data_IF_918636404962
#
_entry.id   IF_918636404962
#
_cell.length_a   1.000
_cell.length_b   1.000
_cell.length_c   1.000
_cell.angle_alpha   90.00
_cell.angle_beta   90.00
_cell.angle_gamma   90.00
#
_symmetry.space_group_name_H-M   'P 1'
#
loop_
_entity.id
_entity.type
_entity.pdbx_description
1 polymer ?
#
# COMPACT_ATOMS: atom_id res chain seq x y z
N UNK A 1 -6.15 -3.76 4.38
CA UNK A 1 -5.44 -2.21 4.68
C UNK A 1 -4.50 -2.38 5.41
N UNK A 2 -4.73 -3.23 6.40
CA UNK A 2 -3.41 -2.95 7.69
C UNK A 2 -1.56 -3.46 7.47
N UNK A 3 -1.89 -4.87 6.05
CA UNK A 3 -0.54 -4.80 5.29
C UNK A 3 -0.18 -3.25 4.60
N UNK A 4 -1.14 -2.72 4.14
CA UNK A 4 -0.25 -1.77 3.41
C UNK A 4 0.65 -0.33 4.28
N UNK A 5 0.50 -0.66 5.54
CA UNK A 5 1.14 0.27 6.77
C UNK A 5 2.13 -0.78 7.62
N UNK A 6 1.90 -2.13 7.18
CA UNK A 6 3.18 -2.72 8.16
C UNK A 6 4.63 -2.77 6.89
N UNK A 7 5.70 -3.05 7.85
CA UNK A 7 6.88 -2.69 7.28
C UNK A 7 7.48 -3.88 5.91
N UNK A 8 7.31 -4.95 6.43
CA UNK A 8 8.12 -6.73 6.00
C UNK A 8 6.78 -6.98 4.76
N UNK A 9 5.98 -6.46 4.43
CA UNK A 9 5.56 -7.22 3.26
C UNK A 9 5.41 -6.62 1.87
N UNK A 10 6.24 -5.44 1.68
CA UNK A 10 6.60 -4.35 0.59
C UNK A 10 6.50 -4.72 -0.68
N UNK A 11 6.77 -5.97 -1.05
CA UNK A 11 7.49 -5.87 -2.60
C UNK A 11 6.35 -5.14 -3.57
N UNK A 12 4.76 -5.34 -3.47
CA UNK A 12 4.65 -4.58 -4.45
C UNK A 12 3.31 -3.34 -3.76
N UNK A 13 3.23 -2.90 -2.44
CA UNK A 13 2.47 -2.09 -2.31
C UNK A 13 2.56 -1.14 -2.09
N UNK A 14 3.28 -0.34 -2.28
CA UNK A 14 3.46 1.06 -3.08
C UNK A 14 2.61 1.35 -3.97
N UNK A 15 2.08 0.83 -5.18
CA UNK A 15 1.52 1.01 -6.04
C UNK A 15 -0.08 1.01 -5.26
N UNK A 16 -0.51 0.15 -4.67
CA UNK A 16 -1.56 -0.54 -3.67
C UNK A 16 -2.17 1.21 -3.03
N UNK A 17 -0.98 1.12 -2.04
CA UNK A 17 -0.96 2.29 -1.89
C UNK A 17 -1.25 3.70 -2.37
N UNK A 18 -0.58 4.02 -3.40
CA UNK A 18 -0.99 5.34 -4.31
C UNK A 18 -1.95 4.96 -5.04
N UNK A 19 -2.71 3.96 -5.56
CA UNK A 19 -4.22 3.63 -5.57
C UNK A 19 -5.25 3.69 -4.88
N UNK A 20 -4.81 3.46 -3.53
CA UNK A 20 -5.98 3.80 -2.40
C UNK A 20 -5.74 5.30 -1.88
N UNK A 21 -4.52 6.03 -2.50
CA UNK A 21 -4.56 7.65 -2.28
C UNK A 21 -4.99 7.94 -3.32
N UNK A 22 -5.35 7.89 -4.17
CA UNK A 22 -5.97 8.46 -5.93
C UNK A 22 -7.60 8.16 -5.56
N UNK A 23 -8.34 7.10 -5.09
CA UNK A 23 -9.43 6.41 -4.59
C UNK A 23 -10.30 7.81 -3.82
N UNK A 24 -8.81 7.88 -2.48
CA UNK A 24 -9.47 8.86 -1.30
C UNK A 24 -9.63 10.49 -2.45
N UNK A 25 -8.53 10.46 -2.88
CA UNK A 25 -8.57 12.33 -3.43
C UNK A 25 -10.03 12.11 -4.81
N UNK A 26 -10.38 10.90 -5.42
CA UNK A 26 -11.57 11.14 -6.39
C UNK A 26 -12.63 10.97 -5.58
N UNK A 27 -12.63 10.59 -4.60
CA UNK A 27 -14.09 10.17 -3.57
C UNK A 27 -14.40 11.44 -2.81
N UNK A 28 -13.38 12.28 -2.48
CA UNK A 28 -13.96 13.61 -2.00
C UNK A 28 -13.92 14.58 -2.43
N UNK A 29 -13.23 14.66 -3.99
CA UNK A 29 -13.29 15.96 -5.01
C UNK A 29 -14.69 15.64 -5.57
N UNK A 30 -15.85 14.06 -5.83
CA UNK A 30 -16.27 13.64 -6.80
C UNK A 30 -17.90 13.56 -6.38
N UNK A 31 -17.54 13.04 -5.04
CA UNK A 31 -18.87 12.15 -4.13
C UNK A 31 -19.17 10.92 -4.70
N UNK A 32 -18.34 10.49 -5.73
CA UNK A 32 -18.83 9.44 -6.11
C UNK A 32 -18.29 7.95 -5.81
N UNK A 33 -18.40 7.08 -5.63
CA UNK A 33 -18.08 5.25 -5.15
C UNK A 33 -17.10 5.41 -6.33
N UNK A 34 -15.83 4.87 -5.50
CA UNK A 34 -14.36 4.90 -6.47
C UNK A 34 -14.02 3.24 -6.25
N UNK A 35 -13.71 2.38 -7.48
CA UNK A 35 -13.22 1.08 -7.30
C UNK A 35 -12.08 0.87 -7.86
N UNK A 36 -11.03 1.29 -6.72
CA UNK A 36 -9.75 0.93 -6.99
C UNK A 36 -9.35 -0.50 -8.16
N UNK A 37 -8.34 -0.25 -8.88
CA UNK A 37 -8.47 -1.10 -10.15
C UNK A 37 -6.44 -0.67 -10.34
N UNK A 38 -6.00 -2.04 -10.60
CA UNK A 38 -4.26 -1.99 -11.14
C UNK A 38 -4.32 -3.53 -12.31
N UNK A 39 -3.85 -1.99 -13.51
CA UNK A 39 -3.38 -3.14 -14.72
C UNK A 39 -1.71 -3.23 -14.67
N UNK A 40 -1.43 -4.59 -14.09
CA UNK A 40 -0.31 -4.92 -14.56
C UNK A 40 -0.10 -5.48 -15.65
N UNK A 41 0.53 -5.08 -16.88
CA UNK A 41 0.81 -4.97 -18.02
C UNK A 41 1.19 -6.83 -18.43
N UNK A 42 2.03 -7.08 -17.47
CA UNK A 42 2.39 -8.44 -17.57
C UNK A 42 1.92 -9.63 -17.38
N UNK A 43 0.93 -9.05 -16.36
CA UNK A 43 -0.11 -10.62 -16.43
C UNK A 43 -1.44 -10.50 -17.53
N UNK A 44 -1.52 -9.45 -18.17
CA UNK A 44 -2.79 -9.17 -18.68
C UNK A 44 -2.35 -9.67 -20.13
N UNK A 45 -0.74 -9.84 -20.37
CA UNK A 45 -0.61 -10.46 -22.00
C UNK A 45 -0.47 -12.02 -21.30
N UNK A 46 -1.56 -12.44 -22.43
CA UNK A 46 -2.11 -13.98 -21.99
C UNK A 46 -2.82 -15.10 -21.08
N UNK A 47 -3.04 -13.71 -20.51
CA UNK A 47 -4.60 -14.44 -19.63
C UNK A 47 -5.92 -13.77 -20.20
N UNK A 48 -6.92 -14.48 -20.46
CA UNK A 48 -8.19 -13.74 -21.14
C UNK A 48 -9.21 -13.55 -19.87
N UNK A 49 -8.90 -13.83 -18.42
CA UNK A 49 -9.70 -13.58 -17.71
C UNK A 49 -9.16 -12.25 -16.48
N UNK A 50 -8.07 -11.70 -17.19
CA UNK A 50 -7.54 -10.93 -16.40
C UNK A 50 -8.48 -9.89 -15.82
N UNK A 51 -8.51 -9.80 -14.39
CA UNK A 51 -9.20 -8.85 -13.20
C UNK A 51 -8.58 -8.07 -12.93
N UNK A 52 -8.39 -6.50 -13.21
CA UNK A 52 -7.52 -5.48 -12.72
C UNK A 52 -7.88 -5.29 -11.48
N UNK A 53 -9.18 -5.21 -11.15
CA UNK A 53 -9.63 -5.14 -9.53
C UNK A 53 -8.95 -5.56 -8.29
N UNK A 54 -8.75 -4.62 -7.61
CA UNK A 54 -8.00 -5.26 -5.98
C UNK A 54 -9.10 -5.94 -5.50
N UNK A 55 -8.54 -7.29 -4.90
CA UNK A 55 -9.40 -8.20 -4.05
C UNK A 55 -8.61 -8.18 -2.94
N UNK A 56 -9.79 -8.21 -1.93
CA UNK A 56 -8.71 -8.88 -0.38
C UNK A 56 -9.52 -10.18 -0.40
N UNK A 57 -8.36 -10.67 0.59
CA UNK A 57 -8.69 -11.91 0.75
C UNK A 57 -8.90 -11.95 2.89
N UNK A 58 -10.30 -12.12 3.20
CA UNK A 58 -10.53 -11.65 3.92
C UNK A 58 -10.79 -13.00 4.58
N UNK A 59 -9.78 -13.69 5.03
CA UNK A 59 -10.13 -14.66 6.39
C UNK A 59 -10.93 -16.05 5.99
N UNK A 60 -11.15 -16.45 4.66
CA UNK A 60 -12.00 -17.11 4.06
C UNK A 60 -11.71 -18.02 2.84
N UNK A 61 -12.36 -19.36 3.49
CA UNK A 61 -11.58 -20.64 2.11
C UNK A 61 -10.71 -20.15 1.32
N UNK A 62 -10.08 -20.58 0.54
CA UNK A 62 -9.23 -20.09 -1.00
C UNK A 62 -10.22 -19.81 -2.16
N UNK A 63 -11.52 -19.38 -1.93
CA UNK A 63 -11.89 -18.96 -3.42
C UNK A 63 -13.10 -17.95 -2.74
N UNK A 64 -12.77 -16.90 -2.22
CA UNK A 64 -13.82 -16.05 -1.82
C UNK A 64 -13.21 -14.49 -1.54
N UNK A 65 -12.72 -14.37 -2.43
CA UNK A 65 -12.13 -12.80 -3.52
C UNK A 65 -13.46 -12.23 -3.17
N UNK A 66 -12.94 -10.70 -2.03
CA UNK A 66 -13.81 -9.46 -2.19
C UNK A 66 -13.73 -8.45 -2.77
N UNK A 67 -14.25 -8.14 -3.76
CA UNK A 67 -13.38 -6.61 -4.82
C UNK A 67 -13.53 -5.55 -3.65
N UNK A 68 -12.23 -5.03 -3.75
CA UNK A 68 -12.20 -3.70 -3.17
C UNK A 68 -13.12 -2.19 -3.49
N UNK A 69 -14.28 -2.17 -2.53
CA UNK A 69 -14.17 -1.03 -3.08
C UNK A 69 -13.79 0.36 -1.92
N UNK A 70 -13.36 1.36 -2.61
CA UNK A 70 -12.77 2.61 -1.58
C UNK A 70 -13.54 2.99 -0.32
N UNK A 71 -14.70 2.69 -0.05
CA UNK A 71 -16.04 3.55 0.87
C UNK A 71 -15.78 2.43 2.11
N UNK A 72 -15.51 1.19 1.68
CA UNK A 72 -15.49 -0.25 2.52
C UNK A 72 -14.46 0.06 3.50
N UNK A 73 -13.26 0.23 2.61
CA UNK A 73 -11.75 0.62 3.48
C UNK A 73 -11.50 2.39 3.79
N UNK A 74 -12.53 2.94 3.60
CA UNK A 74 -11.96 4.63 3.85
C UNK A 74 -11.65 5.07 5.10
N UNK A 75 -12.60 5.11 6.00
CA UNK A 75 -12.67 5.09 7.39
C UNK A 75 -10.93 4.43 7.82
N UNK A 76 -10.55 3.21 7.99
CA UNK A 76 -9.70 2.68 8.15
C UNK A 76 -8.27 3.12 7.59
N UNK A 77 -8.35 3.29 6.01
CA UNK A 77 -7.21 3.55 5.34
C UNK A 77 -7.07 5.25 5.67
N UNK A 78 -8.19 5.69 5.99
CA UNK A 78 -7.63 7.40 6.01
C UNK A 78 -7.07 7.63 7.55
N UNK A 79 -7.44 6.65 8.72
CA UNK A 79 -6.99 6.68 9.97
C UNK A 79 -5.73 6.52 10.11
N UNK A 80 -5.07 4.92 8.93
CA UNK A 80 -3.92 4.55 9.43
C UNK A 80 -2.69 5.40 8.26
N UNK A 81 -3.53 5.85 7.78
CA UNK A 81 -2.80 7.54 6.98
C UNK A 81 -1.84 8.56 7.43
N UNK A 82 -3.42 8.62 8.64
CA UNK A 82 -3.26 9.98 9.62
C UNK A 82 -2.20 10.03 10.10
N UNK A 83 -2.12 8.49 11.28
CA UNK A 83 -1.24 8.38 12.11
C UNK A 83 -0.06 7.73 11.31
N UNK A 84 0.47 7.47 10.38
CA UNK A 84 1.69 7.48 9.47
C UNK A 84 2.07 8.61 9.70
N UNK A 85 1.40 9.80 8.85
CA UNK A 85 2.08 11.20 8.60
C UNK A 85 2.08 11.55 9.88
N UNK A 86 1.60 11.46 11.15
CA UNK A 86 1.75 12.03 12.43
C UNK A 86 2.89 11.62 13.21
N UNK A 87 3.02 10.17 12.74
CA UNK A 87 4.44 9.80 13.36
C UNK A 87 6.19 10.70 12.22
N UNK A 88 5.68 10.50 11.08
CA UNK A 88 6.70 11.12 9.93
C UNK A 88 6.48 12.42 10.52
N UNK A 89 6.00 13.22 10.64
CA UNK A 89 5.66 14.53 11.22
C UNK A 89 6.34 15.13 13.01
N UNK A 90 6.42 14.26 13.65
CA UNK A 90 6.59 14.20 15.38
C UNK A 90 8.21 14.58 15.61
N UNK A 91 8.12 15.82 15.53
CA UNK A 91 9.59 16.38 15.95
C UNK A 91 10.04 14.99 17.20
N UNK A 92 9.45 14.08 17.98
CA UNK A 92 9.67 14.08 19.07
C UNK A 92 10.43 12.64 18.70
N UNK A 93 9.66 12.35 17.71
CA UNK A 93 10.16 10.42 17.13
C UNK A 93 11.08 10.57 16.26
N UNK A 94 12.34 10.04 16.40
CA UNK A 94 13.55 10.16 15.49
C UNK A 94 13.77 9.36 14.61
N UNK A 95 13.99 9.74 13.69
CA UNK A 95 14.48 8.86 12.49
C UNK A 95 15.38 7.33 12.97
N UNK A 96 15.19 6.25 12.86
CA UNK A 96 15.80 5.09 12.73
C UNK A 96 16.31 4.82 12.28
N UNK A 97 17.45 3.68 11.55
CA UNK A 97 18.19 2.82 10.80
C UNK A 97 16.86 1.93 10.81
N UNK A 98 16.80 1.07 9.53
CA UNK A 98 16.57 0.06 9.19
C UNK A 98 17.14 -0.86 10.14
N UNK A 99 16.46 -2.21 10.46
CA UNK A 99 17.56 -3.37 11.45
C UNK A 99 18.22 -3.77 10.45
N UNK A 100 19.27 -4.57 11.04
CA UNK A 100 20.11 -5.43 10.09
C UNK A 100 19.78 -6.34 9.35
N UNK A 101 18.70 -7.41 9.42
CA UNK A 101 18.06 -7.88 8.93
C UNK A 101 17.41 -7.74 7.64
N UNK A 102 17.22 -6.56 7.97
CA UNK A 102 16.50 -5.84 6.75
C UNK A 102 17.28 -4.87 5.70
N UNK A 103 18.07 -5.07 6.03
CA UNK A 103 19.36 -3.63 5.35
C UNK A 103 19.90 -4.60 3.93
N UNK A 104 19.67 -5.72 4.11
CA UNK A 104 20.17 -6.48 2.78
C UNK A 104 18.99 -5.96 1.65
N UNK A 105 18.25 -6.09 1.85
CA UNK A 105 16.91 -5.48 1.22
C UNK A 105 16.44 -3.90 0.85
N UNK A 106 16.35 -3.71 1.68
CA UNK A 106 16.24 -1.76 2.02
C UNK A 106 17.33 -0.93 1.86
N UNK A 107 18.68 -1.60 1.91
CA UNK A 107 19.97 -0.66 1.83
C UNK A 107 20.92 -1.17 -0.16
N UNK A 108 19.94 -1.94 -0.83
CA UNK A 108 20.49 -2.51 -1.80
C UNK A 108 20.69 -0.89 -2.95
N UNK A 109 19.46 -0.30 -2.38
CA UNK A 109 19.02 0.68 -3.78
C UNK A 109 18.71 1.95 -3.07
N UNK A 110 19.35 2.04 -1.73
CA UNK A 110 19.04 3.20 -0.72
C UNK A 110 19.69 4.50 -1.20
N UNK A 111 19.59 5.37 -1.63
CA UNK A 111 20.21 6.58 -2.07
C UNK A 111 21.22 7.67 -0.56
N UNK A 112 20.27 7.41 0.37
CA UNK A 112 21.13 7.63 1.82
C UNK A 112 21.73 6.43 2.43
N UNK A 113 22.48 5.43 1.52
CA UNK A 113 23.78 4.14 2.54
C UNK A 113 24.58 4.72 2.91
N UNK A 114 25.16 5.88 2.20
CA UNK A 114 26.63 6.19 2.73
C UNK A 114 26.64 7.25 3.89
N UNK A 115 25.34 7.90 4.07
CA UNK A 115 24.67 8.21 5.46
C UNK A 115 24.54 7.92 7.02
N UNK A 116 23.86 6.13 6.40
CA UNK A 116 24.12 5.24 7.26
C UNK A 116 24.91 4.64 7.12
N UNK A 117 26.26 4.48 6.80
CA UNK A 117 27.13 3.94 6.71
C UNK A 117 27.17 2.45 6.58
N UNK A 118 26.11 2.05 5.44
CA UNK A 118 25.95 0.74 5.02
C UNK A 118 26.75 -0.11 3.79
#
# INVERSE_FOLDING_TARGET
IESLFEGDKRINMGNLLQTMLYSMVLNHTTDRNVEPALYFVRHMVGSEDYNPRITDNIGTPRNSTTEVDYLTYAEEFEQRLSNMLNEIFDPDIPFTQCSEDEADKACKYCDFKTICKR
#
